data_IF_685817811018
#
_entry.id   IF_685817811018
#
_cell.length_a   1.000
_cell.length_b   1.000
_cell.length_c   1.000
_cell.angle_alpha   90.00
_cell.angle_beta   90.00
_cell.angle_gamma   90.00
#
_symmetry.space_group_name_H-M   'P 1'
#
loop_
_entity.id
_entity.type
_entity.pdbx_description
1 polymer ?
#
# COMPACT_ATOMS: atom_id res chain seq x y z
N UNK A 1 -6.77 -8.55 -8.44
CA UNK A 1 -7.31 -8.36 -6.92
C UNK A 1 -7.84 -9.22 -6.43
N UNK A 2 -8.97 -9.55 -6.52
CA UNK A 2 -9.98 -10.72 -5.43
C UNK A 2 -8.86 -12.39 -5.83
N UNK A 3 -8.99 -12.83 -6.73
CA UNK A 3 -8.49 -14.25 -7.22
C UNK A 3 -7.03 -14.30 -6.69
N UNK A 4 -6.44 -13.37 -5.99
CA UNK A 4 -4.72 -14.03 -6.12
C UNK A 4 -4.40 -12.97 -4.37
N UNK A 5 -4.74 -11.57 -4.91
CA UNK A 5 -4.12 -10.95 -3.36
C UNK A 5 -4.69 -11.18 -2.30
N UNK A 6 -3.80 -10.93 -1.37
CA UNK A 6 -4.01 -11.51 -0.02
C UNK A 6 -4.33 -10.08 0.45
N UNK A 7 -5.26 -9.83 2.16
CA UNK A 7 -5.48 -8.88 2.69
C UNK A 7 -5.14 -9.01 3.78
N UNK A 8 -4.74 -8.18 4.88
CA UNK A 8 -5.04 -8.57 6.01
C UNK A 8 -5.52 -6.92 6.78
N UNK A 9 -6.53 -7.54 7.80
CA UNK A 9 -6.96 -5.96 8.78
C UNK A 9 -6.04 -6.12 9.68
N UNK A 10 -5.39 -5.26 9.96
CA UNK A 10 -4.62 -4.70 11.67
C UNK A 10 -5.65 -4.56 13.08
N UNK A 11 -5.60 -5.06 13.91
CA UNK A 11 -6.25 -4.92 14.94
C UNK A 11 -6.26 -3.41 15.48
N UNK A 12 -7.11 -2.58 15.65
CA UNK A 12 -6.96 -0.99 16.25
C UNK A 12 -6.21 -0.80 17.19
N UNK A 13 -5.42 0.40 16.53
CA UNK A 13 -4.67 0.63 17.62
C UNK A 13 -4.41 0.84 19.22
N UNK A 14 -4.04 0.48 19.99
CA UNK A 14 -4.17 0.86 21.86
C UNK A 14 -3.86 2.32 22.15
N UNK A 15 -3.19 2.76 21.09
CA UNK A 15 -2.61 4.19 21.39
C UNK A 15 -3.53 5.19 20.76
N UNK A 16 -4.39 5.19 19.88
CA UNK A 16 -5.09 6.09 19.25
C UNK A 16 -6.83 5.85 19.72
N UNK A 17 -7.68 6.56 19.80
CA UNK A 17 -9.07 6.52 19.76
C UNK A 17 -9.82 6.46 18.56
N UNK A 18 -10.14 5.20 18.30
CA UNK A 18 -10.73 5.53 16.62
C UNK A 18 -12.38 5.10 17.03
N UNK A 19 -13.06 5.69 17.98
CA UNK A 19 -14.44 5.59 18.55
C UNK A 19 -15.30 6.44 17.33
N UNK A 20 -14.55 7.10 16.99
CA UNK A 20 -15.13 8.76 16.07
C UNK A 20 -14.67 8.40 15.39
N UNK A 21 -15.43 7.94 14.04
CA UNK A 21 -15.03 8.64 12.21
C UNK A 21 -15.49 9.71 12.19
N UNK A 22 -14.04 10.77 11.40
CA UNK A 22 -14.55 11.77 10.94
C UNK A 22 -15.91 11.72 9.63
N UNK A 23 -15.72 12.77 8.94
CA UNK A 23 -17.24 12.39 7.99
C UNK A 23 -16.21 12.26 6.52
N UNK A 24 -17.01 11.41 5.70
CA UNK A 24 -16.60 10.95 4.28
C UNK A 24 -16.05 11.92 3.78
N UNK A 25 -15.02 12.12 3.27
CA UNK A 25 -14.04 13.14 2.58
C UNK A 25 -13.46 13.46 3.28
N UNK A 26 -13.07 13.69 4.57
CA UNK A 26 -12.16 14.24 5.43
C UNK A 26 -10.89 13.16 5.80
N UNK A 27 -9.38 13.38 5.20
CA UNK A 27 -7.92 12.58 5.85
C UNK A 27 -8.09 13.12 7.17
N UNK A 28 -7.65 12.30 8.25
CA UNK A 28 -7.55 12.31 9.66
C UNK A 28 -6.40 12.24 9.58
N UNK A 29 -5.70 13.61 11.08
CA UNK A 29 -4.47 13.19 11.61
C UNK A 29 -4.07 11.88 12.19
N UNK A 30 -5.10 11.51 12.95
CA UNK A 30 -4.80 10.13 13.62
C UNK A 30 -4.25 9.41 12.29
N UNK A 31 -5.27 9.09 10.89
CA UNK A 31 -4.76 8.52 9.84
C UNK A 31 -3.24 8.90 9.40
N UNK A 32 -2.92 9.87 9.27
CA UNK A 32 -1.70 10.42 8.99
C UNK A 32 -0.46 9.93 9.80
N UNK A 33 -0.46 10.27 10.86
CA UNK A 33 0.38 9.86 11.86
C UNK A 33 0.66 8.20 12.06
N UNK A 34 -0.40 7.38 11.96
CA UNK A 34 -0.31 5.92 12.08
C UNK A 34 0.05 5.90 10.31
N UNK A 35 0.23 6.42 9.56
CA UNK A 35 0.40 5.77 8.17
C UNK A 35 2.30 6.71 8.32
N UNK A 36 2.73 7.56 8.99
CA UNK A 36 4.17 7.46 9.32
C UNK A 36 4.80 6.85 10.21
N UNK A 37 4.03 6.21 11.13
CA UNK A 37 4.95 5.80 12.13
C UNK A 37 5.13 4.11 11.10
N UNK A 38 3.70 3.35 10.54
CA UNK A 38 4.31 2.36 9.60
C UNK A 38 5.71 2.70 8.54
N UNK A 39 5.70 3.58 8.12
CA UNK A 39 6.12 4.20 7.13
C UNK A 39 7.78 3.86 7.39
N UNK A 40 7.83 4.70 9.08
CA UNK A 40 9.17 4.80 9.65
C UNK A 40 9.51 3.19 9.94
N UNK A 41 8.57 2.21 10.56
CA UNK A 41 9.03 0.59 10.90
C UNK A 41 9.34 -0.07 9.88
N UNK A 42 8.63 0.32 8.57
CA UNK A 42 8.96 -0.82 7.61
C UNK A 42 10.28 -0.10 7.42
N UNK A 43 10.71 1.31 7.05
CA UNK A 43 11.80 1.63 6.41
C UNK A 43 13.23 0.88 7.57
N UNK A 44 12.89 0.80 8.44
CA UNK A 44 14.01 -0.01 9.55
C UNK A 44 14.14 -1.61 9.36
N UNK A 45 12.60 -2.43 9.03
CA UNK A 45 12.96 -3.35 8.20
C UNK A 45 13.77 -3.83 6.87
N UNK A 46 13.16 -2.69 6.37
CA UNK A 46 13.97 -2.87 4.80
C UNK A 46 15.71 -2.40 4.96
N UNK A 47 15.59 -1.92 5.94
CA UNK A 47 17.35 -1.99 6.27
C UNK A 47 17.98 -3.24 6.89
N UNK A 48 16.91 -3.75 8.10
CA UNK A 48 17.65 -4.92 8.35
C UNK A 48 17.82 -5.93 7.32
N UNK A 49 16.71 -6.09 6.37
CA UNK A 49 16.41 -6.56 5.55
C UNK A 49 17.77 -6.90 4.54
N UNK A 50 17.94 -5.39 3.45
CA UNK A 50 19.05 -4.81 3.12
C UNK A 50 20.42 -5.03 3.68
N UNK A 51 20.83 -5.10 4.77
CA UNK A 51 21.69 -5.06 5.07
C UNK A 51 22.02 -6.77 6.13
N UNK A 52 21.31 -7.94 5.52
CA UNK A 52 21.55 -9.16 6.00
C UNK A 52 21.41 -9.45 7.99
N UNK A 53 20.76 -8.21 8.13
CA UNK A 53 20.97 -7.99 9.84
C UNK A 53 19.82 -8.47 10.49
N UNK A 54 18.95 -9.08 9.80
CA UNK A 54 17.35 -9.79 10.28
C UNK A 54 17.65 -10.70 10.80
N UNK A 55 17.14 -11.22 11.93
CA UNK A 55 17.65 -12.77 12.67
C UNK A 55 16.92 -14.01 11.63
N UNK A 56 17.68 -15.09 11.40
CA UNK A 56 17.28 -16.06 10.79
C UNK A 56 15.72 -16.79 11.62
N UNK A 57 15.11 -17.29 10.81
CA UNK A 57 14.21 -17.91 11.40
C UNK A 57 13.73 -19.06 11.36
N UNK A 58 13.10 -20.26 12.10
CA UNK A 58 12.69 -21.06 12.25
C UNK A 58 11.78 -21.66 13.04
N UNK A 59 11.39 -22.98 12.40
CA UNK A 59 10.25 -24.01 13.11
C UNK A 59 10.79 -24.93 13.47
N UNK A 60 10.54 -24.87 14.72
CA UNK A 60 11.23 -25.46 15.69
C UNK A 60 12.31 -25.66 16.03
N UNK A 61 13.71 -26.27 15.51
CA UNK A 61 15.06 -26.45 15.10
C UNK A 61 15.46 -26.60 13.70
N UNK A 62 14.51 -26.24 12.86
CA UNK A 62 15.07 -25.95 11.72
C UNK A 62 14.76 -24.88 10.85
N UNK A 63 15.97 -24.12 10.48
CA UNK A 63 15.93 -23.03 9.65
C UNK A 63 15.40 -22.60 8.70
N UNK A 64 14.77 -21.94 8.64
CA UNK A 64 13.96 -21.06 7.44
C UNK A 64 15.05 -20.49 6.34
N UNK A 65 14.06 -20.58 4.88
CA UNK A 65 14.35 -20.03 3.90
C UNK A 65 14.65 -18.30 3.78
N UNK A 66 15.29 -17.69 4.14
CA UNK A 66 15.27 -15.84 4.28
C UNK A 66 15.23 -15.71 2.84
N UNK A 67 15.19 -15.95 1.75
CA UNK A 67 15.22 -15.48 0.23
C UNK A 67 14.19 -14.12 -0.23
N UNK A 68 13.04 -15.08 0.32
CA UNK A 68 11.68 -13.90 -0.42
C UNK A 68 11.57 -12.88 0.28
N UNK A 69 12.13 -12.51 1.72
CA UNK A 69 12.63 -11.41 2.05
C UNK A 69 12.66 -10.06 1.18
N UNK A 70 13.92 -10.38 0.38
CA UNK A 70 13.82 -9.39 -0.51
C UNK A 70 13.52 -9.36 -1.87
N UNK A 71 11.95 -9.64 -1.63
CA UNK A 71 10.84 -9.39 -2.60
C UNK A 71 9.82 -8.86 -1.89
N UNK A 72 9.92 -7.80 -0.80
CA UNK A 72 9.13 -7.47 -0.37
C UNK A 72 8.88 -5.93 -0.65
N UNK A 73 9.92 -5.17 -0.50
CA UNK A 73 10.28 -3.94 -1.33
C UNK A 73 10.77 -3.70 -2.23
N UNK A 74 10.09 -2.38 -2.79
CA UNK A 74 10.29 -2.33 -4.51
C UNK A 74 10.39 -3.33 -5.37
N UNK A 75 9.21 -4.01 -4.45
CA UNK A 75 8.70 -5.54 -6.05
C UNK A 75 7.16 -5.03 -6.47
N UNK A 76 7.14 -5.40 -7.30
CA UNK A 76 5.91 -5.14 -8.00
C UNK A 76 5.54 -6.33 -9.01
N UNK A 77 4.73 -6.83 -9.42
CA UNK A 77 3.61 -7.34 -10.85
C UNK A 77 4.05 -6.64 -12.29
N UNK A 78 4.75 -6.76 -12.85
CA UNK A 78 3.93 -6.15 -14.44
C UNK A 78 3.44 -7.16 -15.26
N UNK A 79 2.19 -6.34 -15.48
CA UNK A 79 1.08 -7.05 -16.51
C UNK A 79 1.97 -7.07 -17.99
N UNK A 80 2.09 -8.11 -18.27
CA UNK A 80 2.74 -8.46 -19.53
C UNK A 80 2.11 -9.99 -20.16
N UNK A 81 2.44 -9.79 -21.14
CA UNK A 81 2.15 -10.70 -22.24
C UNK A 81 3.65 -11.68 -23.02
N UNK A 82 3.02 -13.30 -23.07
CA UNK A 82 2.14 -13.63 -22.58
C UNK A 82 1.92 -14.26 -21.37
N UNK A 83 2.98 -14.28 -20.54
CA UNK A 83 2.67 -14.11 -19.02
C UNK A 83 3.56 -12.87 -18.30
N UNK A 84 3.30 -12.48 -17.16
CA UNK A 84 3.29 -11.00 -16.00
C UNK A 84 4.51 -11.76 -15.66
N UNK A 85 5.60 -10.67 -15.22
CA UNK A 85 6.90 -10.97 -14.38
C UNK A 85 6.59 -9.95 -13.09
N UNK A 86 7.51 -10.81 -12.26
CA UNK A 86 7.76 -10.11 -11.33
C UNK A 86 9.07 -9.41 -11.29
N UNK A 87 9.08 -8.04 -11.00
CA UNK A 87 10.43 -7.28 -10.68
C UNK A 87 10.67 -6.43 -9.16
N UNK A 88 11.98 -7.05 -9.09
CA UNK A 88 12.04 -7.26 -7.35
C UNK A 88 13.63 -6.30 -7.72
N UNK A 89 13.31 -4.95 -7.00
CA UNK A 89 14.89 -4.16 -6.73
C UNK A 89 15.81 -4.81 -5.13
N UNK A 90 16.95 -5.53 -5.73
CA UNK A 90 17.24 -5.83 -4.30
C UNK A 90 19.08 -5.33 -4.68
N UNK A 91 19.49 -4.80 -3.71
CA UNK A 91 18.87 -4.28 -2.18
C UNK A 91 17.83 -3.04 -2.79
N UNK A 92 17.04 -2.95 -1.85
CA UNK A 92 15.43 -2.04 -2.22
C UNK A 92 15.64 -1.00 -1.36
N UNK A 93 16.67 0.00 -2.35
CA UNK A 93 17.41 1.49 -1.57
C UNK A 93 16.68 2.97 -2.46
N UNK A 94 15.46 2.55 -3.08
CA UNK A 94 14.63 3.61 -3.19
C UNK A 94 15.09 4.25 -2.26
N UNK A 95 14.27 5.88 -2.36
CA UNK A 95 14.06 7.14 -1.16
C UNK A 95 12.67 7.41 -1.30
N UNK A 96 11.90 6.78 -1.90
CA UNK A 96 9.96 7.02 -1.88
C UNK A 96 9.34 6.12 -1.55
N UNK A 97 7.89 6.52 -1.21
CA UNK A 97 6.91 5.47 -1.40
C UNK A 97 5.91 6.05 -2.30
N UNK A 98 5.32 5.18 -2.78
CA UNK A 98 3.50 5.89 -3.86
C UNK A 98 2.98 5.99 -2.51
N UNK A 99 1.87 7.28 -2.78
CA UNK A 99 1.02 7.45 -1.57
C UNK A 99 -0.26 7.74 -2.95
N UNK A 100 -1.78 6.88 -2.57
CA UNK A 100 -2.82 7.30 -3.11
C UNK A 100 -3.62 7.95 -2.06
N UNK A 101 -4.27 9.58 -2.54
CA UNK A 101 -5.65 9.74 -1.78
C UNK A 101 -6.17 10.37 -2.86
N UNK A 102 -7.74 9.45 -2.89
CA UNK A 102 -8.75 10.07 -3.73
C UNK A 102 -8.21 9.93 -5.25
N UNK A 103 -7.73 8.53 -5.54
CA UNK A 103 -7.11 8.55 -6.79
C UNK A 103 -6.07 8.96 -7.49
N UNK A 104 -5.67 9.62 -6.85
CA UNK A 104 -4.27 10.96 -6.67
C UNK A 104 -2.64 10.37 -6.40
N UNK A 105 -2.27 10.13 -7.34
CA UNK A 105 -0.79 9.16 -6.97
C UNK A 105 0.22 10.35 -6.95
N UNK A 106 0.81 9.95 -5.47
CA UNK A 106 2.42 11.60 -5.58
C UNK A 106 3.84 10.20 -5.26
N UNK A 107 4.55 10.44 -5.84
CA UNK A 107 5.44 9.89 -5.18
C UNK A 107 6.08 10.92 -3.72
N UNK A 108 5.97 10.40 -3.07
CA UNK A 108 6.57 10.84 -1.46
C UNK A 108 8.13 10.29 -1.30
N UNK A 109 9.01 11.32 -1.02
CA UNK A 109 10.54 10.76 -0.45
C UNK A 109 10.36 10.48 1.16
N UNK A 110 10.56 9.67 1.44
CA UNK A 110 10.86 8.77 2.92
C UNK A 110 11.95 9.28 3.63
N UNK A 111 13.04 8.76 2.63
CA UNK A 111 14.92 8.33 2.89
C UNK A 111 14.87 10.17 2.60
N UNK A 112 15.87 10.37 3.11
CA UNK A 112 17.28 11.56 2.66
C UNK A 112 18.19 11.07 1.45
N UNK A 113 18.38 12.52 0.51
CA UNK A 113 18.94 12.60 -0.83
C UNK A 113 19.80 10.94 -0.94
N UNK A 114 20.68 11.12 0.45
CA UNK A 114 22.03 10.36 0.54
C UNK A 114 21.95 8.51 1.10
N UNK A 115 20.44 8.53 1.55
CA UNK A 115 19.86 7.13 2.13
C UNK A 115 19.81 7.62 3.65
N UNK A 116 19.77 8.91 4.14
CA UNK A 116 19.75 9.35 5.61
C UNK A 116 18.28 8.94 5.95
N UNK A 117 18.18 8.11 7.17
CA UNK A 117 16.68 8.17 7.89
C UNK A 117 16.55 9.40 8.27
N UNK A 118 14.96 9.76 8.41
CA UNK A 118 14.33 10.68 8.65
C UNK A 118 13.35 10.86 9.90
N UNK A 119 13.16 11.73 10.76
CA UNK A 119 12.52 11.49 12.13
C UNK A 119 10.77 10.92 11.05
N UNK A 120 9.81 10.55 12.47
CA UNK A 120 8.59 10.21 11.96
C UNK A 120 7.74 11.59 11.54
N UNK A 121 7.80 11.94 12.02
CA UNK A 121 7.54 13.87 12.45
C UNK A 121 7.85 14.39 10.93
N UNK A 122 9.08 14.13 9.87
CA UNK A 122 9.06 14.38 8.59
C UNK A 122 8.28 13.48 7.38
N UNK A 123 8.20 12.70 7.77
CA UNK A 123 7.69 11.86 6.85
C UNK A 123 6.21 12.24 6.76
N UNK A 124 5.29 12.46 8.45
CA UNK A 124 4.36 13.39 8.33
C UNK A 124 3.60 14.26 7.90
N UNK A 125 4.84 15.10 7.81
CA UNK A 125 4.71 16.25 7.16
C UNK A 125 4.35 16.28 5.58
N UNK A 126 5.38 15.08 5.47
CA UNK A 126 5.44 15.26 3.74
C UNK A 126 3.58 14.17 3.24
N UNK A 127 3.17 13.15 4.02
CA UNK A 127 2.32 13.04 4.20
C UNK A 127 0.72 14.11 3.95
N UNK A 128 0.82 15.06 5.07
CA UNK A 128 0.06 16.38 5.27
C UNK A 128 0.50 17.11 4.05
N UNK A 129 1.69 16.91 3.48
CA UNK A 129 1.59 17.84 1.86
C UNK A 129 1.11 17.41 0.57
N UNK A 130 0.72 16.17 0.81
CA UNK A 130 -0.13 14.80 -0.03
C UNK A 130 -1.43 15.33 -0.02
N UNK A 131 -2.15 15.47 1.27
CA UNK A 131 -3.36 16.05 1.53
C UNK A 131 -3.59 16.98 1.19
N UNK A 132 -2.93 18.28 1.35
CA UNK A 132 -3.23 19.44 0.89
C UNK A 132 -3.23 19.74 -0.45
N UNK A 133 -2.47 19.21 -1.28
CA UNK A 133 -1.90 19.21 -2.42
C UNK A 133 -3.03 18.73 -3.17
N UNK A 134 -3.99 17.71 -2.12
CA UNK A 134 -5.20 16.82 -3.26
C UNK A 134 -6.21 17.48 -3.15
N UNK A 135 -6.21 18.05 -1.59
CA UNK A 135 -7.22 19.46 -1.47
C UNK A 135 -7.56 20.49 -2.29
N UNK A 136 -6.16 20.83 -2.64
CA UNK A 136 -6.14 22.51 -3.91
C UNK A 136 -6.04 21.44 -5.17
N UNK A 137 -6.25 20.54 -5.81
CA UNK A 137 -6.25 20.46 -7.01
C UNK A 137 -7.64 20.44 -7.57
N UNK A 138 -8.03 21.71 -8.50
CA UNK A 138 -9.07 21.68 -9.54
C UNK A 138 -9.28 20.56 -10.26
N UNK A 139 -10.91 20.55 -10.37
CA UNK A 139 -11.24 19.43 -11.23
C UNK A 139 -10.22 19.00 -12.55
N UNK A 140 -9.50 20.05 -13.76
CA UNK A 140 -8.81 19.66 -15.04
C UNK A 140 -7.57 19.52 -14.14
N UNK A 141 -6.78 19.51 -13.21
CA UNK A 141 -5.94 18.91 -12.55
C UNK A 141 -5.86 17.45 -12.15
N UNK A 142 -7.05 16.70 -11.45
CA UNK A 142 -7.43 15.79 -11.03
C UNK A 142 -7.42 14.55 -12.32
N UNK A 143 -6.08 13.87 -11.86
CA UNK A 143 -6.14 12.44 -12.72
C UNK A 143 -7.27 11.89 -12.83
N UNK A 144 -7.58 11.10 -13.78
CA UNK A 144 -8.74 10.08 -13.63
C UNK A 144 -7.67 8.50 -12.99
N UNK A 145 -8.64 7.43 -12.56
CA UNK A 145 -8.74 6.48 -11.92
C UNK A 145 -7.57 5.52 -12.55
N UNK A 146 -7.00 5.66 -12.78
CA UNK A 146 -5.54 4.88 -13.66
C UNK A 146 -5.15 3.95 -12.82
N UNK A 147 -5.12 3.66 -11.42
CA UNK A 147 -5.33 2.33 -10.48
C UNK A 147 -5.71 1.31 -10.63
N UNK A 148 -7.36 1.58 -10.88
CA UNK A 148 -8.65 0.97 -11.29
C UNK A 148 -8.03 -0.31 -12.13
N UNK A 149 -7.54 -0.04 -13.09
CA UNK A 149 -6.66 -0.47 -14.25
C UNK A 149 -5.71 -1.87 -13.85
N UNK A 150 -5.13 -1.98 -12.35
CA UNK A 150 -4.48 -2.94 -11.95
C UNK A 150 -5.39 -3.81 -11.50
N UNK A 151 -6.82 -4.09 -11.72
CA UNK A 151 -8.22 -4.64 -10.87
C UNK A 151 -8.21 -6.22 -11.58
N UNK A 152 -7.74 -5.09 -13.45
CA UNK A 152 -8.59 -6.17 -14.34
C UNK A 152 -8.02 -7.40 -14.62
N UNK A 153 -8.64 -7.81 -15.50
CA UNK A 153 -7.86 -9.07 -16.49
C UNK A 153 -6.35 -8.74 -17.03
N UNK A 154 -5.54 -9.92 -17.08
CA UNK A 154 -4.10 -9.49 -16.72
C UNK A 154 -3.86 -9.26 -18.50
N UNK A 155 -4.26 -9.91 -19.20
CA UNK A 155 -4.05 -9.56 -21.01
C UNK A 155 -4.92 -8.22 -20.60
N UNK A 156 -6.11 -8.15 -20.32
CA UNK A 156 -6.31 -6.64 -20.68
C UNK A 156 -5.52 -5.93 -20.48
N UNK A 157 -5.13 -5.68 -18.86
CA UNK A 157 -4.52 -4.87 -18.31
C UNK A 157 -3.02 -4.99 -18.72
N UNK A 158 -2.59 -5.63 -19.31
CA UNK A 158 -1.45 -5.73 -19.91
C UNK A 158 -0.92 -5.26 -21.69
N UNK A 159 -2.72 -5.05 -21.96
CA UNK A 159 -2.52 -4.46 -23.31
C UNK A 159 -2.69 -2.70 -22.71
N UNK A 160 -3.37 -2.17 -22.14
CA UNK A 160 -3.66 -0.91 -21.75
C UNK A 160 -2.42 -0.11 -21.05
N UNK A 161 -1.70 -1.22 -20.28
CA UNK A 161 -0.28 -0.90 -20.15
C UNK A 161 0.69 -0.86 -20.52
N UNK A 162 0.66 -1.42 -21.66
CA UNK A 162 1.93 -0.85 -23.10
C UNK A 162 0.87 0.08 -24.10
N UNK A 163 0.02 0.53 -24.06
CA UNK A 163 -0.65 1.57 -24.93
C UNK A 163 -0.30 2.48 -24.20
N UNK A 164 -0.56 2.43 -22.68
CA UNK A 164 0.12 3.85 -21.83
C UNK A 164 1.26 4.58 -21.62
N UNK A 165 2.51 3.32 -22.17
CA UNK A 165 3.82 3.70 -22.28
C UNK A 165 3.88 3.92 -23.43
N UNK A 166 3.18 3.55 -24.46
CA UNK A 166 3.60 3.89 -26.20
C UNK A 166 2.67 5.21 -26.38
N UNK A 167 1.61 6.12 -25.48
CA UNK A 167 1.29 7.31 -25.14
C UNK A 167 2.28 8.36 -25.16
N UNK A 168 3.23 8.19 -24.15
CA UNK A 168 4.16 9.46 -23.83
C UNK A 168 5.33 9.04 -22.97
N UNK A 169 6.79 9.53 -23.07
CA UNK A 169 7.65 9.73 -22.03
C UNK A 169 7.30 9.93 -20.87
N UNK A 170 6.18 10.53 -20.06
CA UNK A 170 5.95 10.84 -18.79
C UNK A 170 4.96 9.58 -18.51
N UNK A 171 4.02 8.94 -19.35
CA UNK A 171 3.77 7.72 -18.59
C UNK A 171 4.93 6.35 -17.83
N UNK A 172 6.05 6.47 -18.65
CA UNK A 172 7.15 5.70 -18.53
C UNK A 172 7.56 6.29 -17.62
N UNK A 173 7.68 8.08 -17.07
CA UNK A 173 8.31 7.74 -15.73
C UNK A 173 6.99 7.95 -14.81
N UNK A 174 5.98 7.93 -15.09
CA UNK A 174 4.96 7.75 -13.57
C UNK A 174 4.42 6.24 -13.03
N UNK A 175 4.51 5.30 -14.50
CA UNK A 175 4.83 3.89 -14.23
C UNK A 175 5.88 3.37 -13.29
N UNK A 176 7.39 3.82 -13.97
CA UNK A 176 8.49 3.94 -13.56
C UNK A 176 8.69 4.26 -11.48
N UNK A 177 7.97 5.39 -11.30
CA UNK A 177 7.90 5.66 -9.99
C UNK A 177 6.96 5.07 -9.20
N UNK A 178 6.04 4.59 -9.49
CA UNK A 178 5.04 3.61 -8.79
C UNK A 178 5.95 2.18 -8.49
N UNK A 179 6.44 1.45 -9.75
CA UNK A 179 6.96 0.59 -10.19
C UNK A 179 8.01 0.14 -8.79
N UNK A 180 9.02 1.79 -9.06
CA UNK A 180 10.28 1.64 -8.02
C UNK A 180 10.00 1.92 -6.81
N UNK A 181 8.63 2.56 -6.22
CA UNK A 181 8.01 2.78 -4.54
C UNK A 181 8.55 1.57 -3.91
N UNK A 182 9.15 1.84 -2.59
CA UNK A 182 8.96 1.08 -1.51
C UNK A 182 7.87 -0.12 -1.13
N UNK A 183 7.21 0.81 -0.92
CA UNK A 183 5.52 -0.12 -1.07
C UNK A 183 4.57 1.17 -1.33
N UNK A 184 3.11 1.22 -1.05
CA UNK A 184 2.33 1.71 -1.44
C UNK A 184 1.70 2.37 -0.10
N UNK A 185 0.87 3.61 -0.03
CA UNK A 185 0.24 3.87 0.91
C UNK A 185 -1.22 4.46 0.25
N UNK A 186 -2.23 3.98 0.80
CA UNK A 186 -3.75 4.42 0.66
C UNK A 186 -3.77 5.05 1.83
N UNK A 187 -4.48 6.21 1.55
CA UNK A 187 -4.99 7.30 2.57
C UNK A 187 -6.58 7.08 2.10
N UNK A 188 -7.65 6.51 2.71
CA UNK A 188 -9.04 6.63 2.37
C UNK A 188 -9.43 7.84 3.09
N UNK A 189 -10.46 8.19 2.44
CA UNK A 189 -11.31 9.19 2.88
C UNK A 189 -12.40 8.73 3.49
N UNK A 190 -12.90 7.62 3.88
CA UNK A 190 -14.13 7.34 4.67
C UNK A 190 -13.04 5.59 5.72
N UNK A 191 -14.59 5.40 5.95
CA UNK A 191 -14.36 4.03 7.20
C UNK A 191 -15.77 4.03 7.58
N UNK A 192 -15.54 2.77 8.14
CA UNK A 192 -17.11 2.15 8.89
C UNK A 192 -17.44 2.42 10.44
N UNK A 193 -18.25 2.77 10.89
CA UNK A 193 -18.41 2.82 12.07
C UNK A 193 -18.94 2.13 12.67
N UNK A 194 -17.98 1.07 13.53
CA UNK A 194 -18.35 -0.37 14.59
C UNK A 194 -18.24 -1.23 13.83
N UNK A 195 -18.15 -1.35 12.56
CA UNK A 195 -18.43 -2.75 11.29
C UNK A 195 -17.48 -3.17 11.10
N UNK A 196 -16.74 -4.11 11.51
CA UNK A 196 -15.48 -4.62 11.01
C UNK A 196 -15.28 -5.50 10.21
N UNK A 197 -16.47 -5.93 9.11
CA UNK A 197 -16.98 -6.73 8.37
C UNK A 197 -16.89 -5.49 7.30
N UNK A 198 -17.45 -3.97 7.52
CA UNK A 198 -17.17 -3.18 6.11
C UNK A 198 -15.47 -3.08 5.91
N UNK A 199 -14.92 -2.85 7.48
CA UNK A 199 -13.78 -2.42 7.32
C UNK A 199 -12.85 -3.75 6.46
N UNK A 200 -13.05 -4.88 6.77
CA UNK A 200 -12.47 -5.55 6.13
C UNK A 200 -12.44 -5.15 4.32
N UNK A 201 -13.95 -5.23 3.79
CA UNK A 201 -13.69 -4.77 2.76
C UNK A 201 -13.25 -3.76 2.33
N UNK A 202 -13.36 -3.37 2.83
CA UNK A 202 -12.14 -1.61 2.59
C UNK A 202 -10.30 -1.79 2.07
N UNK A 203 -10.38 -2.59 2.96
CA UNK A 203 -9.00 -3.39 2.63
C UNK A 203 -9.09 -4.18 1.84
N UNK A 204 -9.57 -4.61 1.33
CA UNK A 204 -9.55 -5.93 0.68
C UNK A 204 -9.42 -5.62 -0.82
N UNK A 205 -10.53 -4.63 -0.90
CA UNK A 205 -11.08 -4.17 -2.36
C UNK A 205 -11.71 -2.78 -2.40
N UNK A 206 -11.50 -1.84 -1.81
CA UNK A 206 -12.12 -0.48 -1.39
C UNK A 206 -13.47 -0.21 -1.80
N UNK A 207 -14.50 -1.20 -1.74
CA UNK A 207 -16.04 -1.56 -2.67
C UNK A 207 -16.10 -1.24 -4.11
N UNK A 208 -14.95 -0.80 -4.42
CA UNK A 208 -15.09 -0.15 -5.69
C UNK A 208 -13.41 -0.11 -6.26
N UNK A 209 -12.52 -1.28 -6.09
CA UNK A 209 -11.13 -0.75 -6.53
C UNK A 209 -10.45 0.25 -6.94
N UNK A 210 -10.77 1.36 -6.15
CA UNK A 210 -10.46 2.73 -6.48
C UNK A 210 -9.21 2.66 -4.96
N UNK A 211 -8.76 3.91 -5.65
CA UNK A 211 -7.24 4.41 -4.19
C UNK A 211 -6.55 3.36 -3.94
N UNK A 212 -6.40 2.32 -5.03
CA UNK A 212 -5.30 1.14 -4.97
C UNK A 212 -4.33 1.03 -5.80
N UNK A 213 -3.48 -0.09 -5.82
CA UNK A 213 -2.37 -0.50 -6.77
C UNK A 213 -1.98 -1.54 -7.11
N UNK A 214 -2.84 -2.95 -7.09
CA UNK A 214 -2.87 -4.14 -6.85
C UNK A 214 -2.07 -4.49 -7.69
N UNK A 215 -1.06 -4.62 -8.28
CA UNK A 215 0.22 -4.95 -8.60
C UNK A 215 1.43 -4.30 -7.82
N UNK A 216 1.13 -4.05 -6.78
CA UNK A 216 2.27 -3.55 -5.85
C UNK A 216 2.31 -5.00 -5.05
N UNK A 217 3.33 -5.56 -4.86
CA UNK A 217 4.00 -6.50 -3.32
C UNK A 217 3.26 -6.30 -2.17
N UNK A 218 3.22 -4.85 -1.65
CA UNK A 218 2.62 -4.41 -0.06
C UNK A 218 1.95 -2.97 -0.47
N UNK A 219 0.96 -2.84 -0.09
CA UNK A 219 -0.30 -1.44 0.20
C UNK A 219 -0.58 -1.54 1.64
N UNK A 220 -0.38 -0.70 2.23
CA UNK A 220 -0.74 -0.25 3.10
C UNK A 220 -1.76 0.95 3.36
N UNK A 221 -2.91 0.34 3.76
CA UNK A 221 -3.98 1.11 3.75
C UNK A 221 -4.84 1.73 5.12
N UNK A 222 -4.97 3.13 5.12
CA UNK A 222 -5.49 3.67 6.09
C UNK A 222 -7.01 4.02 5.88
N UNK A 223 -7.94 3.86 6.67
CA UNK A 223 -9.33 4.54 6.72
C UNK A 223 -9.19 5.95 8.18
N UNK A 224 -10.09 6.75 7.25
CA UNK A 224 -10.59 8.12 8.12
C UNK A 224 -10.32 7.81 9.43
N UNK A 225 -11.30 6.82 10.29
CA UNK A 225 -11.28 7.00 11.62
C UNK A 225 -9.53 6.32 12.35
N UNK A 226 -8.94 6.03 11.52
CA UNK A 226 -7.23 5.76 11.56
C UNK A 226 -7.22 4.22 11.32
N UNK A 227 -8.81 3.39 11.40
CA UNK A 227 -8.40 1.65 11.33
C UNK A 227 -7.19 1.59 10.21
N UNK A 228 -7.04 0.25 9.88
CA UNK A 228 -5.87 -0.06 8.73
C UNK A 228 -5.37 -1.30 8.83
N UNK A 229 -5.02 -1.50 7.23
CA UNK A 229 -4.56 -2.93 6.69
C UNK A 229 -3.97 -3.11 5.60
N UNK A 230 -3.59 -4.16 5.06
CA UNK A 230 -2.86 -4.03 3.82
C UNK A 230 -3.16 -5.04 2.77
N UNK A 231 -3.24 -4.74 1.39
CA UNK A 231 -3.19 -5.43 0.34
C UNK A 231 -2.17 -6.08 -0.34
N UNK A 232 -2.07 -7.21 -0.77
CA UNK A 232 -0.38 -7.19 -1.17
C UNK A 232 -0.77 -8.18 -2.37
N UNK A 233 0.19 -8.20 -3.20
CA UNK A 233 0.58 -9.23 -4.35
C UNK A 233 0.95 -10.33 -4.17
N UNK A 234 0.41 -11.87 -4.34
CA UNK A 234 0.88 -12.76 -3.64
C UNK A 234 2.11 -13.46 -4.36
N UNK A 235 2.51 -13.17 -5.54
CA UNK A 235 3.43 -13.82 -6.37
C UNK A 235 4.51 -13.79 -5.71
N UNK A 236 5.06 -12.52 -5.65
CA UNK A 236 6.79 -12.53 -5.13
C UNK A 236 7.49 -13.57 -3.54
N UNK A 237 5.81 -13.85 -3.10
CA UNK A 237 6.22 -14.74 -1.48
C UNK A 237 5.24 -15.15 -1.05
N UNK A 238 5.60 -16.01 -0.40
CA UNK A 238 4.67 -16.88 0.54
C UNK A 238 4.04 -16.37 1.80
N UNK A 239 2.54 -16.25 2.35
CA UNK A 239 2.44 -15.64 3.46
C UNK A 239 2.98 -15.46 4.94
N UNK A 240 3.92 -16.55 4.87
CA UNK A 240 4.56 -16.28 6.57
C UNK A 240 5.79 -15.02 6.21
N UNK A 241 6.06 -14.63 4.94
CA UNK A 241 6.85 -13.58 4.64
C UNK A 241 6.19 -12.26 4.93
N UNK A 242 5.36 -11.82 4.31
CA UNK A 242 5.06 -10.34 4.81
C UNK A 242 4.39 -10.60 6.13
N UNK A 243 3.55 -12.05 6.46
CA UNK A 243 3.50 -11.78 8.00
C UNK A 243 4.14 -11.93 8.93
N UNK A 244 5.46 -12.39 9.16
CA UNK A 244 6.20 -11.24 9.63
C UNK A 244 6.42 -10.38 10.06
N UNK A 245 6.57 -9.23 8.64
CA UNK A 245 6.78 -7.70 8.63
C UNK A 245 5.13 -7.57 9.24
N UNK A 246 4.32 -7.80 8.65
CA UNK A 246 2.89 -7.19 9.71
C UNK A 246 3.21 -7.44 11.07
N UNK A 247 3.36 -8.52 11.36
CA UNK A 247 3.56 -8.25 13.14
C UNK A 247 4.79 -7.63 13.84
N UNK A 248 5.61 -7.09 12.88
CA UNK A 248 6.30 -5.88 13.50
C UNK A 248 6.23 -4.99 13.20
N UNK A 249 5.27 -4.57 12.48
CA UNK A 249 4.81 -3.19 11.86
C UNK A 249 3.60 -2.63 13.33
N UNK A 250 2.66 -3.62 13.36
CA UNK A 250 1.57 -3.42 14.29
C UNK A 250 2.44 -3.87 15.89
N UNK A 251 3.37 -4.55 16.15
CA UNK A 251 4.09 -4.62 17.26
C UNK A 251 4.53 -3.32 17.73
N UNK A 252 5.32 -2.61 16.66
CA UNK A 252 5.98 -1.58 17.26
C UNK A 252 5.77 0.16 16.86
N UNK A 253 4.30 -0.01 16.24
CA UNK A 253 3.41 0.82 16.42
C UNK A 253 3.44 1.88 17.37
N UNK A 254 4.52 2.90 17.80
CA UNK A 254 4.86 3.96 18.73
C UNK A 254 5.58 5.00 17.80
N UNK A 255 5.56 6.15 18.51
CA UNK A 255 6.20 7.19 18.05
C UNK A 255 7.57 6.99 18.71
N UNK A 256 7.97 5.89 18.62
CA UNK A 256 9.39 6.27 19.05
C UNK A 256 10.23 6.19 17.81
N UNK A 257 11.14 7.37 17.80
CA UNK A 257 12.22 7.40 16.08
C UNK A 257 13.23 6.46 16.18
N UNK A 258 12.91 6.44 15.11
CA UNK A 258 14.49 5.22 14.70
C UNK A 258 15.35 5.26 15.02
N UNK A 259 16.21 4.92 15.15
CA UNK A 259 17.90 5.10 15.35
C UNK A 259 18.58 5.70 14.19
N UNK A 260 19.76 6.65 14.42
CA UNK A 260 19.84 7.30 12.90
C UNK A 260 19.48 8.37 12.73
N UNK A 261 18.34 9.30 13.21
CA UNK A 261 17.62 10.14 12.78
C UNK A 261 18.60 11.12 12.20
N UNK A 262 18.38 12.26 11.09
CA UNK A 262 19.22 13.08 10.81
C UNK A 262 18.07 14.22 10.11
N UNK A 263 18.16 14.86 10.40
CA UNK A 263 18.07 16.87 9.92
C UNK A 263 18.01 16.53 8.48
N UNK A 264 17.91 15.29 7.55
CA UNK A 264 17.95 15.36 6.21
C UNK A 264 16.70 16.09 5.74
N UNK A 265 16.74 17.07 4.83
CA UNK A 265 15.37 17.60 4.21
C UNK A 265 15.15 16.59 3.16
N UNK A 266 14.53 15.35 3.48
CA UNK A 266 13.55 15.72 1.94
C UNK A 266 13.25 16.58 0.71
N UNK A 267 13.41 15.68 -0.28
CA UNK A 267 12.59 16.04 -1.55
C UNK A 267 11.13 16.48 -1.72
N UNK A 268 10.78 17.40 -2.25
CA UNK A 268 9.28 17.83 -2.11
C UNK A 268 8.56 16.57 -3.07
N UNK A 269 7.52 16.58 -2.53
CA UNK A 269 6.44 15.82 -3.55
C UNK A 269 5.83 15.65 -4.28
N UNK A 270 5.44 14.84 -5.36
CA UNK A 270 5.46 14.97 -6.80
C UNK A 270 4.36 14.04 -7.05
N UNK A 271 3.46 14.93 -7.80
CA UNK A 271 2.21 14.55 -8.49
C UNK A 271 2.56 13.83 -9.68
N UNK A 272 1.96 12.20 -9.76
CA UNK A 272 2.11 11.51 -11.10
C UNK A 272 0.78 11.79 -11.49
N UNK A 273 1.60 12.35 -12.95
CA UNK A 273 0.40 12.68 -14.16
C UNK A 273 0.56 11.35 -15.04
N UNK A 274 -0.65 10.79 -15.96
CA UNK A 274 -0.62 10.34 -16.44
C UNK A 274 -1.52 10.82 -17.71
N UNK A 275 -0.74 10.49 -19.13
CA UNK A 275 -1.44 10.86 -20.21
C UNK A 275 -2.17 10.22 -20.68
N UNK A 276 -3.37 10.26 -20.89
CA UNK A 276 -4.72 9.08 -21.30
C UNK A 276 -5.36 9.61 -22.66
N UNK A 277 -5.27 8.94 -23.77
CA UNK A 277 -6.15 9.20 -24.66
C UNK A 277 -7.77 8.24 -24.37
N UNK A 278 -8.17 8.55 -25.91
CA UNK A 278 -9.51 8.10 -25.23
C UNK A 278 -10.06 6.33 -24.92
N UNK A 279 -8.49 5.68 -25.87
CA UNK A 279 -9.07 4.37 -25.50
C UNK A 279 -8.65 3.81 -24.31
N UNK A 280 -7.69 4.34 -23.64
CA UNK A 280 -7.28 4.24 -21.96
C UNK A 280 -8.52 4.89 -21.26
N UNK A 281 -9.45 6.05 -21.53
CA UNK A 281 -10.30 6.38 -20.96
C UNK A 281 -11.81 5.34 -20.94
N UNK A 282 -11.93 4.94 -22.17
CA UNK A 282 -12.75 3.77 -21.98
C UNK A 282 -12.42 2.70 -21.18
N UNK A 283 -11.20 1.99 -21.35
CA UNK A 283 -10.71 1.16 -20.41
C UNK A 283 -11.02 1.35 -19.20
N UNK A 284 -10.48 2.83 -18.59
CA UNK A 284 -10.89 2.80 -17.31
C UNK A 284 -12.45 2.41 -16.72
N UNK A 285 -13.33 3.32 -17.47
CA UNK A 285 -14.53 2.89 -17.24
C UNK A 285 -15.07 1.82 -17.38
N UNK A 286 -14.69 0.69 -18.20
CA UNK A 286 -15.34 -0.91 -18.30
C UNK A 286 -14.31 -1.69 -16.51
N UNK A 287 -13.03 -1.15 -16.20
CA UNK A 287 -11.75 -1.70 -15.61
C UNK A 287 -13.05 -1.41 -13.98
N UNK A 288 -13.73 -0.29 -13.96
CA UNK A 288 -14.12 0.25 -13.07
C UNK A 288 -15.41 -0.68 -12.67
N UNK A 289 -16.20 -0.72 -14.50
CA UNK A 289 -17.58 -1.71 -13.83
C UNK A 289 -17.27 -3.10 -13.90
N UNK A 290 -16.30 -3.91 -14.52
CA UNK A 290 -15.90 -5.24 -13.98
C UNK A 290 -15.46 -5.29 -12.66
N UNK A 291 -14.70 -4.54 -12.02
CA UNK A 291 -13.94 -4.63 -11.01
C UNK A 291 -15.61 -5.03 -9.79
N UNK A 292 -16.49 -3.60 -9.95
CA UNK A 292 -17.66 -3.42 -9.26
C UNK A 292 -18.48 -4.62 -9.28
N UNK A 293 -18.38 -5.22 -10.76
CA UNK A 293 -19.49 -6.89 -11.05
C UNK A 293 -18.50 -7.95 -10.22
N UNK A 294 -17.16 -7.81 -9.83
CA UNK A 294 -16.37 -8.96 -8.86
C UNK A 294 -16.39 -8.99 -7.82
N UNK A 295 -16.29 -7.83 -7.49
CA UNK A 295 -16.74 -7.32 -6.25
C UNK A 295 -18.06 -7.53 -5.20
N UNK A 296 -18.96 -7.30 -6.13
CA UNK A 296 -20.63 -7.57 -6.23
C UNK A 296 -20.86 -9.00 -6.09
N UNK A 297 -20.01 -10.20 -6.56
CA UNK A 297 -19.85 -11.62 -6.90
C UNK A 297 -19.16 -12.10 -5.46
N UNK A 298 -18.47 -11.41 -4.62
CA UNK A 298 -17.71 -12.46 -3.55
C UNK A 298 -18.44 -11.51 -2.19
N UNK A 299 -18.84 -12.50 -1.22
CA UNK A 299 -19.65 -12.41 0.15
C UNK A 299 -18.25 -13.06 0.96
N UNK A 300 -17.84 -12.23 1.94
CA UNK A 300 -16.86 -12.62 2.80
C UNK A 300 -17.38 -11.71 4.06
N UNK A 301 -17.54 -12.34 5.49
CA UNK A 301 -18.02 -11.94 6.67
C UNK A 301 -16.95 -12.30 7.77
N UNK A 302 -16.49 -11.34 9.19
CA UNK A 302 -15.89 -11.80 9.63
C UNK A 302 -16.37 -12.75 11.58
N UNK A 303 -16.08 -13.61 11.40
CA UNK A 303 -16.27 -14.49 12.47
C UNK A 303 -15.71 -14.36 13.57
N UNK A 304 -15.86 -13.45 14.58
CA UNK A 304 -15.59 -13.58 15.90
C UNK A 304 -15.86 -14.67 17.07
N UNK A 305 -15.05 -15.55 16.95
CA UNK A 305 -15.25 -16.67 17.81
C UNK A 305 -14.78 -16.40 19.33
N UNK A 306 -15.26 -16.63 20.18
CA UNK A 306 -15.16 -15.43 21.66
C UNK A 306 -15.54 -16.55 22.59
N UNK A 307 -15.90 -17.95 22.47
CA UNK A 307 -16.00 -18.70 23.33
C UNK A 307 -14.32 -19.99 23.40
N UNK A 308 -13.74 -20.19 22.98
CA UNK A 308 -12.60 -20.62 23.19
C UNK A 308 -11.95 -20.19 22.23
N UNK A 309 -10.60 -20.92 22.72
CA UNK A 309 -9.07 -20.71 21.81
C UNK A 309 -8.24 -21.95 21.73
N UNK A 310 -6.74 -22.07 21.85
CA UNK A 310 -5.86 -22.68 21.25
C UNK A 310 -5.62 -23.50 22.89
N UNK A 311 -5.23 -22.16 24.27
CA UNK A 311 -5.39 -22.63 25.17
C UNK A 311 -6.62 -23.71 26.15
N UNK A 312 -7.44 -23.47 25.55
CA UNK A 312 -8.67 -24.49 26.05
C UNK A 312 -8.07 -26.18 24.37
N UNK A 313 -7.87 -26.05 23.70
CA UNK A 313 -7.70 -27.00 22.81
C UNK A 313 -6.48 -28.12 23.11
N UNK A 314 -5.62 -27.27 24.14
CA UNK A 314 -4.33 -27.41 24.88
C UNK A 314 -4.35 -28.23 26.09
N UNK A 315 -5.57 -28.25 26.71
CA UNK A 315 -5.73 -28.54 28.27
C UNK A 315 -6.29 -29.98 27.97
#
# INVERSE_FOLDING_TARGET
MINVNWWAQFKDSPTFNLDQAPTRGVISDVQIQRAANYASTLLTFNEYVNNQAFPPEYHRATPLCMNQYKNQFGTYRVADLPRDRIVTSWPSTANHVAVLVKDQIFKVPVVGPNGERVSIKAIEQQLKNVVEATNNLSEQEKQLPVGVLTSENRDIWAKARHTLLGLSPQNHASLGLIDNALFVICLDDYSSDRDIDISHHNIFHAGNAHNRWFDKSMQFIFENNGRSGINGEHSPADAVIPGRILDEVVKNESNAEPRNVTNAQLQPIQHVKFVVNDEIKETIKKAEVNAKKMIDNVDSCLIHFNEYGSNWLKS
#
